data_IF_043755231457
#
_entry.id   IF_043755231457
#
_cell.length_a   1.000
_cell.length_b   1.000
_cell.length_c   1.000
_cell.angle_alpha   90.00
_cell.angle_beta   90.00
_cell.angle_gamma   90.00
#
_symmetry.space_group_name_H-M   'P 1'
#
loop_
_entity.id
_entity.type
_entity.pdbx_description
1 polymer ?
#
# COMPACT_ATOMS: atom_id res chain seq x y z
N UNK A 1 -33.99 -3.93 -19.18
CA UNK A 1 -33.14 -3.19 -18.63
C UNK A 1 -31.84 -3.49 -19.35
N UNK A 2 -31.39 -1.99 -20.68
CA UNK A 2 -30.13 -2.09 -21.74
C UNK A 2 -28.83 -1.73 -20.44
N UNK A 3 -28.28 -2.94 -20.78
CA UNK A 3 -27.32 -2.85 -19.76
C UNK A 3 -26.48 -1.42 -20.52
N UNK A 4 -25.93 -0.45 -20.27
CA UNK A 4 -25.19 0.43 -20.56
C UNK A 4 -23.56 -0.22 -21.02
N UNK A 5 -23.90 -0.12 -22.40
CA UNK A 5 -22.27 -0.67 -23.44
C UNK A 5 -21.39 0.30 -22.87
N UNK A 6 -20.45 0.14 -21.69
CA UNK A 6 -19.18 0.73 -21.52
C UNK A 6 -18.56 0.67 -22.78
N UNK A 7 -18.75 2.05 -23.20
CA UNK A 7 -17.62 2.06 -24.38
C UNK A 7 -16.26 1.47 -24.12
N UNK A 8 -15.45 1.58 -25.72
CA UNK A 8 -13.94 1.06 -25.61
C UNK A 8 -12.70 1.75 -24.89
N UNK A 9 -13.56 3.24 -25.01
CA UNK A 9 -12.39 4.24 -24.78
C UNK A 9 -12.63 4.14 -22.82
N UNK A 10 -14.29 4.33 -22.32
CA UNK A 10 -14.07 4.06 -21.14
C UNK A 10 -13.51 3.48 -20.38
N UNK A 11 -13.67 1.77 -20.94
CA UNK A 11 -13.35 0.96 -20.58
C UNK A 11 -11.32 0.53 -20.36
N UNK A 12 -10.99 1.24 -21.55
CA UNK A 12 -9.21 2.02 -21.33
C UNK A 12 -8.62 2.65 -19.89
N UNK A 13 -9.71 3.98 -20.07
CA UNK A 13 -9.56 4.88 -19.02
C UNK A 13 -9.36 3.96 -17.68
N UNK A 14 -10.70 2.84 -17.22
CA UNK A 14 -11.02 2.08 -16.14
C UNK A 14 -9.49 1.49 -16.31
N UNK A 15 -8.95 0.84 -17.03
CA UNK A 15 -8.02 0.08 -17.07
C UNK A 15 -6.75 0.51 -16.44
N UNK A 16 -6.59 1.75 -16.68
CA UNK A 16 -5.20 2.46 -16.54
C UNK A 16 -5.36 2.82 -15.13
N UNK A 17 -6.38 3.47 -14.56
CA UNK A 17 -6.51 3.88 -13.31
C UNK A 17 -6.38 2.79 -12.49
N UNK A 18 -6.87 1.49 -13.00
CA UNK A 18 -6.74 0.19 -12.28
C UNK A 18 -5.33 0.01 -11.95
N UNK A 19 -4.59 -0.08 -12.74
CA UNK A 19 -2.95 -0.02 -12.94
C UNK A 19 -2.21 0.57 -12.23
N UNK A 20 -2.05 2.13 -12.31
CA UNK A 20 -1.88 3.03 -11.30
C UNK A 20 -2.67 2.77 -10.09
N UNK A 21 -3.26 2.24 -9.51
CA UNK A 21 -3.72 2.00 -8.08
C UNK A 21 -2.70 0.92 -8.03
N UNK A 22 -3.15 -0.34 -8.60
CA UNK A 22 -2.13 -1.72 -8.15
C UNK A 22 -0.44 -1.39 -7.84
N UNK A 23 -0.09 -0.63 -8.71
CA UNK A 23 1.25 -0.02 -8.76
C UNK A 23 1.40 0.99 -6.99
N UNK A 24 0.17 1.80 -6.99
CA UNK A 24 0.78 2.22 -5.52
C UNK A 24 0.75 1.39 -4.69
N UNK A 25 0.08 0.63 -4.81
CA UNK A 25 -0.81 -0.23 -3.18
C UNK A 25 0.50 -1.46 -3.19
N UNK A 26 1.55 -2.03 -4.28
CA UNK A 26 2.56 -2.61 -4.34
C UNK A 26 3.80 -2.05 -3.80
N UNK A 27 4.24 -0.38 -4.41
CA UNK A 27 5.44 0.50 -3.66
C UNK A 27 4.98 0.60 -2.13
N UNK A 28 3.55 0.59 -1.88
CA UNK A 28 3.60 0.86 -0.76
C UNK A 28 3.73 -0.28 0.55
N UNK A 29 3.24 -1.38 -0.25
CA UNK A 29 3.90 -2.81 0.25
C UNK A 29 5.59 -3.48 0.52
N UNK A 30 6.18 -2.84 -0.72
CA UNK A 30 7.57 -3.04 -0.50
C UNK A 30 7.89 -2.41 0.63
N UNK A 31 7.56 -0.92 0.55
CA UNK A 31 8.24 -0.03 1.39
C UNK A 31 8.12 -0.38 2.77
N UNK A 32 6.99 -0.93 3.17
CA UNK A 32 6.60 -1.91 4.15
C UNK A 32 7.70 -2.85 4.57
N UNK A 33 7.71 -3.67 3.92
CA UNK A 33 8.67 -5.13 3.91
C UNK A 33 10.07 -4.86 4.24
N UNK A 34 10.51 -3.80 3.50
CA UNK A 34 11.74 -3.21 3.65
C UNK A 34 12.25 -2.67 5.16
N UNK A 35 11.11 -2.01 5.24
CA UNK A 35 10.93 -1.49 6.65
C UNK A 35 10.96 -2.38 8.14
N UNK A 36 9.79 -3.77 7.68
CA UNK A 36 9.80 -4.12 8.55
C UNK A 36 11.76 -5.22 8.62
N UNK A 37 12.02 -5.27 7.56
CA UNK A 37 13.25 -6.28 7.47
C UNK A 37 14.25 -5.38 7.93
N UNK A 38 14.30 -4.07 7.75
CA UNK A 38 15.43 -3.20 8.33
C UNK A 38 15.60 -3.19 10.10
N UNK A 39 14.33 -3.00 10.46
CA UNK A 39 14.03 -2.93 12.24
C UNK A 39 13.98 -4.10 12.00
N UNK A 40 13.92 -5.59 11.87
CA UNK A 40 14.46 -6.75 11.88
C UNK A 40 16.14 -6.94 12.31
N UNK A 41 16.99 -6.56 11.32
CA UNK A 41 18.26 -6.29 11.42
C UNK A 41 18.66 -5.51 12.39
N UNK A 42 17.64 -4.86 13.53
CA UNK A 42 18.42 -4.08 14.24
C UNK A 42 18.24 -3.09 14.27
N UNK A 43 17.87 -2.42 13.17
CA UNK A 43 17.69 -0.74 13.00
C UNK A 43 16.70 0.17 13.70
N UNK A 44 17.24 1.13 14.16
CA UNK A 44 16.26 1.53 15.36
C UNK A 44 15.16 2.37 14.69
N UNK A 45 14.10 3.01 15.04
CA UNK A 45 13.59 4.28 14.55
C UNK A 45 13.40 5.12 13.96
N UNK A 46 14.67 5.53 14.58
CA UNK A 46 15.38 7.33 13.80
C UNK A 46 15.82 7.27 13.35
N UNK A 47 16.56 6.25 12.91
CA UNK A 47 17.36 5.84 11.75
C UNK A 47 16.68 5.66 10.53
N UNK A 48 15.36 4.56 10.56
CA UNK A 48 13.90 4.58 9.46
C UNK A 48 13.47 6.00 9.06
N UNK A 49 13.27 6.38 10.32
CA UNK A 49 12.56 7.81 9.96
C UNK A 49 13.19 8.78 9.40
N UNK A 50 14.77 8.88 9.82
CA UNK A 50 15.70 9.93 8.85
C UNK A 50 15.96 9.38 7.37
N UNK A 51 15.79 7.62 7.44
CA UNK A 51 15.50 7.63 6.02
C UNK A 51 14.35 7.89 5.25
N UNK A 52 13.71 7.43 5.39
CA UNK A 52 12.30 7.96 4.76
C UNK A 52 11.81 9.42 5.05
N UNK A 53 12.82 10.47 5.51
CA UNK A 53 11.98 11.95 5.61
C UNK A 53 11.21 12.27 6.31
N UNK A 54 10.49 11.31 7.32
CA UNK A 54 9.44 11.47 8.18
C UNK A 54 9.68 11.24 9.81
N UNK A 55 9.10 12.08 10.50
CA UNK A 55 9.36 12.03 12.13
C UNK A 55 9.53 10.76 12.51
N UNK A 56 10.45 10.21 13.48
CA UNK A 56 10.10 8.83 14.39
C UNK A 56 8.89 8.34 15.09
N UNK A 57 8.18 9.47 15.62
CA UNK A 57 6.49 8.87 15.76
C UNK A 57 5.90 8.58 14.66
N UNK A 58 5.78 9.48 13.45
CA UNK A 58 5.43 8.94 12.05
C UNK A 58 5.59 7.50 11.82
N UNK A 59 7.04 7.41 11.70
CA UNK A 59 7.07 5.78 11.27
C UNK A 59 6.99 4.95 11.76
N UNK A 60 6.97 4.69 13.52
CA UNK A 60 6.86 4.42 14.54
C UNK A 60 5.04 3.97 14.33
N UNK A 61 4.14 4.88 14.46
CA UNK A 61 2.77 4.87 14.10
C UNK A 61 2.40 4.15 12.96
N UNK A 62 3.17 4.19 11.29
CA UNK A 62 2.64 3.60 10.20
C UNK A 62 3.34 2.48 10.30
N UNK A 63 4.58 1.89 10.61
CA UNK A 63 4.94 0.44 10.47
C UNK A 63 5.29 -1.00 11.46
N UNK A 64 4.88 -0.15 13.22
CA UNK A 64 4.91 -0.70 14.11
C UNK A 64 3.19 -1.43 14.47
N UNK A 65 2.53 -0.67 13.65
CA UNK A 65 0.95 -1.43 13.88
C UNK A 65 1.01 -2.71 12.65
N UNK A 66 0.98 -3.95 13.57
CA UNK A 66 0.99 -5.60 12.95
C UNK A 66 0.40 -5.60 11.62
N UNK A 67 0.15 -6.43 10.58
CA UNK A 67 -0.22 -6.23 10.15
C UNK A 67 -1.92 -6.66 9.89
N UNK A 68 -3.19 -5.48 8.86
CA UNK A 68 -4.05 -5.47 9.01
C UNK A 68 -4.12 -7.40 8.76
N UNK A 69 -4.47 -8.28 9.09
CA UNK A 69 -5.12 -9.33 8.38
C UNK A 69 -6.29 -8.89 7.43
N UNK A 70 -6.14 -8.72 6.44
CA UNK A 70 -6.77 -8.92 5.10
C UNK A 70 -7.72 -10.33 5.14
N UNK A 71 -8.48 -9.97 6.36
CA UNK A 71 -9.86 -10.83 6.42
C UNK A 71 -10.39 -10.68 5.08
N UNK A 72 -11.06 -11.38 4.11
CA UNK A 72 -11.37 -11.19 2.71
C UNK A 72 -12.89 -11.45 3.38
N UNK A 73 -13.67 -10.23 2.68
CA UNK A 73 -14.89 -9.77 2.67
C UNK A 73 -16.20 -11.26 2.29
N UNK A 74 -16.16 -11.72 3.61
CA UNK A 74 -17.74 -12.66 3.25
C UNK A 74 -18.39 -12.14 2.69
N UNK A 75 -18.76 -11.90 1.57
CA UNK A 75 -20.15 -11.74 0.84
C UNK A 75 -21.09 -12.97 1.34
N UNK A 76 -21.98 -12.22 2.41
CA UNK A 76 -23.67 -13.13 2.76
C UNK A 76 -24.66 -12.11 2.17
#
# INVERSE_FOLDING_TARGET
MPSRQISGRLQQRLFAVQQAAVAEVEAKQRVHDTVVEAHAAGADWAQIAHFLGVTEAAARRRFHQQPVPTEQPTLF
#
